data_IF_352655538698
#
_entry.id   IF_352655538698
#
_cell.length_a   1.000
_cell.length_b   1.000
_cell.length_c   1.000
_cell.angle_alpha   90.00
_cell.angle_beta   90.00
_cell.angle_gamma   90.00
#
_symmetry.space_group_name_H-M   'P 1'
#
loop_
_entity.id
_entity.type
_entity.pdbx_description
1 polymer ?
#
# COMPACT_ATOMS: atom_id res chain seq x y z
N UNK A 1 6.13 -6.72 -4.46
CA UNK A 1 5.24 -7.25 -6.07
C UNK A 1 5.57 -6.19 -6.61
N UNK A 2 5.78 -6.59 -7.99
CA UNK A 2 5.68 -6.13 -9.29
C UNK A 2 4.50 -6.19 -10.16
N UNK A 3 4.18 -5.34 -11.14
CA UNK A 3 3.52 -4.72 -11.55
C UNK A 3 2.34 -5.76 -12.20
N UNK A 4 1.58 -6.14 -12.21
CA UNK A 4 0.59 -7.30 -12.12
C UNK A 4 0.57 -7.86 -14.36
N UNK A 5 0.91 -6.63 -15.46
CA UNK A 5 1.25 -6.81 -16.41
C UNK A 5 2.82 -7.36 -16.76
N UNK A 6 3.02 -7.15 -15.74
CA UNK A 6 4.85 -7.36 -16.36
C UNK A 6 5.16 -9.22 -15.59
N UNK A 7 4.82 -9.79 -16.67
CA UNK A 7 5.12 -11.06 -16.59
C UNK A 7 6.45 -12.01 -16.46
N UNK A 8 7.31 -11.13 -16.86
CA UNK A 8 8.80 -11.43 -16.76
C UNK A 8 9.30 -11.52 -15.26
N UNK A 9 8.77 -10.56 -14.34
CA UNK A 9 8.50 -10.33 -12.74
C UNK A 9 8.98 -9.51 -11.96
N UNK A 10 9.01 -9.22 -10.72
CA UNK A 10 8.85 -7.88 -10.19
C UNK A 10 9.94 -7.25 -10.72
N UNK A 11 11.58 -7.96 -10.42
CA UNK A 11 12.82 -7.45 -11.05
C UNK A 11 12.98 -6.74 -11.99
N UNK A 12 12.50 -6.86 -12.85
CA UNK A 12 12.17 -6.68 -14.67
C UNK A 12 11.16 -5.36 -14.50
N UNK A 13 10.31 -5.57 -13.80
CA UNK A 13 9.00 -4.18 -13.66
C UNK A 13 10.08 -3.52 -12.89
N UNK A 14 10.87 -3.15 -11.96
CA UNK A 14 11.44 -2.34 -11.09
C UNK A 14 12.71 -1.79 -11.86
N UNK A 15 13.63 -2.65 -12.65
CA UNK A 15 14.72 -2.21 -13.63
C UNK A 15 13.66 -0.75 -14.51
N UNK A 16 12.51 -1.16 -15.20
CA UNK A 16 11.74 -0.50 -16.18
C UNK A 16 10.90 0.81 -15.44
N UNK A 17 10.67 0.83 -13.75
CA UNK A 17 10.74 1.78 -13.04
C UNK A 17 11.64 2.94 -12.44
N UNK A 18 12.92 2.15 -12.60
CA UNK A 18 14.28 2.87 -12.68
C UNK A 18 14.49 3.44 -13.78
N UNK A 19 14.31 2.98 -14.94
CA UNK A 19 14.48 3.50 -16.17
C UNK A 19 13.55 5.02 -16.19
N UNK A 20 12.31 5.23 -16.14
CA UNK A 20 10.97 6.10 -16.00
C UNK A 20 12.10 7.19 -15.18
N UNK A 21 11.81 7.15 -13.75
CA UNK A 21 12.83 7.69 -13.36
C UNK A 21 13.95 8.79 -13.83
N UNK A 22 14.99 7.60 -14.45
CA UNK A 22 15.99 8.10 -15.05
C UNK A 22 15.43 9.17 -16.06
N UNK A 23 14.25 9.11 -16.85
CA UNK A 23 13.83 9.89 -17.86
C UNK A 23 13.03 10.84 -17.21
N UNK A 24 12.88 11.58 -16.06
CA UNK A 24 12.83 12.94 -15.42
C UNK A 24 11.27 12.49 -14.36
N UNK A 25 11.09 11.31 -13.88
CA UNK A 25 10.00 11.16 -13.04
C UNK A 25 11.09 11.77 -11.25
N UNK A 26 10.15 12.23 -11.28
CA UNK A 26 10.84 13.02 -9.68
C UNK A 26 10.36 12.74 -8.26
N UNK A 27 9.42 11.96 -8.42
CA UNK A 27 8.82 11.02 -7.55
C UNK A 27 8.43 9.92 -7.57
N UNK A 28 8.09 8.91 -6.63
CA UNK A 28 7.23 7.40 -6.86
C UNK A 28 6.43 7.47 -5.96
N UNK A 29 4.94 7.13 -6.42
CA UNK A 29 4.11 6.61 -5.63
C UNK A 29 3.50 4.93 -6.13
N UNK A 30 3.76 4.41 -4.99
CA UNK A 30 2.81 3.06 -4.90
C UNK A 30 1.79 2.62 -5.27
N UNK A 31 1.75 1.52 -5.98
CA UNK A 31 0.21 0.92 -5.83
C UNK A 31 -0.43 0.34 -4.31
N UNK A 32 -1.47 0.47 -3.93
CA UNK A 32 -1.84 -0.24 -2.68
C UNK A 32 -1.51 -1.45 -2.45
N UNK A 33 -0.73 -1.92 -0.99
CA UNK A 33 -0.51 -2.84 -0.85
C UNK A 33 -0.91 -3.26 0.94
N UNK A 34 -0.68 -4.45 1.10
CA UNK A 34 -1.25 -4.85 2.41
C UNK A 34 -0.49 -5.24 3.25
N UNK A 35 0.82 -6.04 3.00
CA UNK A 35 1.89 -6.42 3.67
C UNK A 35 3.03 -5.63 3.55
N UNK A 36 3.60 -4.62 4.44
CA UNK A 36 4.57 -3.62 4.37
C UNK A 36 6.35 -4.16 3.86
N UNK A 37 6.16 -5.79 4.13
CA UNK A 37 7.47 -6.63 3.35
C UNK A 37 7.86 -6.29 2.40
N UNK A 38 6.68 -6.25 1.58
CA UNK A 38 7.11 -6.33 0.37
C UNK A 38 7.07 -4.89 -0.26
N UNK A 39 6.56 -3.48 0.50
CA UNK A 39 6.67 -2.04 0.82
C UNK A 39 8.25 -1.96 0.46
N UNK A 40 9.12 -2.55 2.05
CA UNK A 40 10.58 -2.56 2.30
C UNK A 40 11.54 -3.32 1.20
N UNK A 41 11.00 -4.31 0.76
CA UNK A 41 12.07 -4.92 -0.21
C UNK A 41 12.35 -4.35 -1.62
N UNK A 42 11.04 -3.44 -1.86
CA UNK A 42 10.54 -2.94 -3.08
C UNK A 42 11.53 -1.40 -2.69
N UNK A 43 11.77 -0.66 -2.07
CA UNK A 43 11.99 0.44 -1.68
C UNK A 43 13.66 0.38 -1.68
N UNK A 44 14.23 -0.93 -0.69
CA UNK A 44 15.43 -1.01 -0.49
C UNK A 44 16.27 -1.64 -2.04
N UNK A 45 15.36 -2.33 -2.91
CA UNK A 45 16.32 -2.64 -3.86
C UNK A 45 16.51 -1.43 -4.73
N UNK A 46 15.01 -0.88 -4.97
CA UNK A 46 15.53 0.78 -5.65
C UNK A 46 16.50 1.47 -5.16
N UNK A 47 16.20 1.72 -4.10
CA UNK A 47 17.62 2.70 -3.24
C UNK A 47 18.87 2.11 -3.31
N UNK A 48 18.79 1.00 -2.67
CA UNK A 48 20.56 0.22 -2.82
C UNK A 48 20.79 -0.49 -3.61
N UNK A 49 20.23 -1.18 -4.68
CA UNK A 49 20.74 -2.10 -5.61
C UNK A 49 21.15 -0.83 -7.06
N UNK A 50 19.71 0.12 -7.13
CA UNK A 50 19.26 0.59 -8.49
C UNK A 50 19.89 2.02 -7.76
N UNK A 51 20.57 2.68 -7.05
CA UNK A 51 20.86 3.67 -6.86
C UNK A 51 19.43 5.13 -6.79
N UNK A 52 18.31 4.87 -6.40
CA UNK A 52 17.18 5.52 -6.95
C UNK A 52 16.86 6.53 -5.84
N UNK A 53 17.17 7.74 -5.75
CA UNK A 53 17.13 8.90 -4.98
C UNK A 53 15.93 9.61 -5.09
N UNK A 54 14.95 9.44 -5.76
CA UNK A 54 13.79 10.00 -5.86
C UNK A 54 12.71 9.41 -4.82
N UNK A 55 12.02 10.35 -4.22
CA UNK A 55 11.50 9.65 -3.20
C UNK A 55 10.27 9.09 -3.06
N UNK A 56 10.06 7.94 -2.56
CA UNK A 56 9.11 7.15 -2.77
C UNK A 56 7.90 6.99 -1.57
N UNK A 57 6.33 7.58 -2.21
CA UNK A 57 5.66 7.60 -1.23
C UNK A 57 4.66 5.98 -1.15
N UNK A 58 4.46 5.42 0.03
CA UNK A 58 3.81 4.64 0.02
C UNK A 58 2.32 4.71 -0.31
N UNK A 59 1.43 4.00 -0.90
CA UNK A 59 -0.13 3.88 -1.36
C UNK A 59 -0.80 2.85 -0.71
N UNK A 60 -1.51 3.31 0.55
CA UNK A 60 -2.38 2.91 1.34
C UNK A 60 -3.90 3.02 0.45
N UNK A 61 -4.91 2.18 0.33
CA UNK A 61 -6.07 2.00 0.84
C UNK A 61 -6.38 1.43 1.63
N UNK A 62 -7.40 2.00 3.00
CA UNK A 62 -8.19 1.66 4.10
C UNK A 62 -9.25 0.68 3.20
N UNK A 63 -9.36 -0.25 3.99
CA UNK A 63 -10.47 -0.98 3.73
C UNK A 63 -12.09 -0.73 4.21
N UNK A 64 -13.03 -0.74 3.65
CA UNK A 64 -14.33 -0.70 3.66
C UNK A 64 -14.96 -1.75 3.51
N UNK A 65 -15.03 -2.75 2.91
CA UNK A 65 -15.45 -3.75 2.62
C UNK A 65 -14.82 -4.70 2.44
N UNK A 66 -15.46 -6.43 2.84
CA UNK A 66 -14.45 -7.36 2.43
C UNK A 66 -14.56 -7.59 0.40
N UNK A 67 -15.86 -7.17 0.45
CA UNK A 67 -16.10 -7.14 -1.16
C UNK A 67 -15.31 -5.63 -2.36
N UNK A 68 -15.07 -4.79 -1.44
CA UNK A 68 -14.17 -3.90 -1.96
C UNK A 68 -12.75 -4.29 -1.94
N UNK A 69 -12.16 -4.92 -0.74
CA UNK A 69 -10.57 -5.14 -0.64
C UNK A 69 -10.44 -6.57 -1.72
N UNK A 70 -11.53 -6.97 -1.54
CA UNK A 70 -11.27 -8.26 -2.68
C UNK A 70 -10.82 -8.08 -4.22
N UNK A 71 -11.75 -6.99 -4.67
CA UNK A 71 -11.76 -6.60 -6.05
C UNK A 71 -10.62 -5.79 -6.01
N UNK A 72 -10.32 -4.76 -5.59
CA UNK A 72 -8.92 -4.02 -5.67
C UNK A 72 -7.81 -4.68 -5.68
N UNK A 73 -7.54 -5.63 -4.75
CA UNK A 73 -6.51 -7.02 -4.82
C UNK A 73 -6.31 -7.28 -6.17
N UNK A 74 -7.33 -7.66 -6.74
CA UNK A 74 -7.28 -8.75 -7.77
C UNK A 74 -7.15 -7.73 -9.12
N UNK A 75 -7.81 -6.42 -8.94
CA UNK A 75 -7.19 -5.60 -9.94
C UNK A 75 -6.13 -5.00 -10.37
N UNK A 76 -5.34 -4.83 -9.09
CA UNK A 76 -4.06 -4.07 -9.02
C UNK A 76 -2.77 -5.22 -8.85
N UNK A 77 -3.51 -6.65 -8.80
CA UNK A 77 -2.56 -7.70 -8.31
C UNK A 77 -2.09 -8.21 -7.02
N UNK A 78 -2.31 -6.93 -6.15
CA UNK A 78 -2.05 -6.64 -4.39
C UNK A 78 -2.15 -8.15 -4.11
N UNK A 79 -1.30 -8.58 -3.16
CA UNK A 79 -1.45 -10.00 -2.46
C UNK A 79 -2.03 -9.66 -0.77
N UNK A 80 -3.14 -10.20 -0.95
CA UNK A 80 -3.77 -10.60 0.78
C UNK A 80 -3.06 -10.98 1.41
N UNK A 81 -3.15 -10.87 2.41
CA UNK A 81 -1.93 -11.71 3.48
C UNK A 81 -2.91 -12.51 4.20
N UNK A 82 -2.92 -13.95 4.84
CA UNK A 82 -3.32 -14.92 4.98
C UNK A 82 -4.18 -14.51 6.02
N UNK A 83 -3.61 -13.49 7.37
CA UNK A 83 -3.85 -13.24 8.50
C UNK A 83 -5.33 -12.29 8.13
N UNK A 84 -5.19 -11.25 7.33
CA UNK A 84 -5.87 -10.50 7.19
C UNK A 84 -7.18 -10.85 6.41
N UNK A 85 -7.03 -12.41 5.69
CA UNK A 85 -8.45 -12.86 4.60
C UNK A 85 -8.98 -13.31 6.17
N UNK A 86 -8.51 -13.95 7.05
CA UNK A 86 -9.19 -14.68 8.25
C UNK A 86 -9.63 -14.15 8.83
N UNK A 87 -9.38 -12.65 9.05
CA UNK A 87 -10.61 -11.53 10.33
C UNK A 87 -11.13 -11.07 9.04
N UNK A 88 -11.15 -11.20 8.09
CA UNK A 88 -12.24 -10.47 7.15
C UNK A 88 -13.47 -11.40 7.10
N UNK A 89 -12.75 -12.72 7.01
CA UNK A 89 -14.11 -14.12 6.33
C UNK A 89 -15.03 -14.11 7.94
N UNK A 90 -14.33 -13.73 9.15
CA UNK A 90 -14.60 -13.67 10.64
C UNK A 90 -16.16 -12.52 10.46
N UNK A 91 -15.95 -11.37 10.00
CA UNK A 91 -16.87 -10.31 10.35
C UNK A 91 -17.77 -10.62 8.69
N UNK A 92 -17.82 -11.56 8.18
CA UNK A 92 -18.64 -11.61 6.81
C UNK A 92 -19.18 -10.80 6.28
N UNK A 93 -20.29 -10.32 6.07
CA UNK A 93 -21.12 -9.21 5.82
C UNK A 93 -21.41 -7.79 6.58
N UNK A 94 -20.50 -7.74 7.75
CA UNK A 94 -20.73 -6.42 8.81
C UNK A 94 -19.69 -5.36 7.86
N UNK A 95 -20.31 -4.93 7.25
CA UNK A 95 -19.45 -3.61 6.44
C UNK A 95 -19.16 -2.62 7.82
N UNK A 96 -19.64 -2.45 8.60
CA UNK A 96 -18.89 -1.46 9.64
C UNK A 96 -18.07 -2.35 10.59
N UNK A 97 -18.04 -3.36 10.73
CA UNK A 97 -17.02 -4.00 11.56
C UNK A 97 -15.70 -4.41 10.86
N UNK A 98 -15.71 -4.34 9.58
CA UNK A 98 -14.72 -4.26 8.56
C UNK A 98 -14.08 -3.38 8.31
N UNK A 99 -14.90 -1.76 7.80
CA UNK A 99 -14.49 -0.65 8.58
C UNK A 99 -14.27 -0.42 9.37
N UNK A 100 -14.03 -0.57 10.58
CA UNK A 100 -13.44 -0.43 11.83
C UNK A 100 -12.04 -1.10 11.94
N UNK A 101 -12.44 -1.92 11.42
CA UNK A 101 -11.01 -3.15 11.49
C UNK A 101 -9.94 -2.51 10.39
N UNK A 102 -10.57 -2.06 9.19
CA UNK A 102 -9.23 -1.47 8.33
C UNK A 102 -8.82 -0.39 8.84
N UNK A 103 -9.90 0.56 9.25
CA UNK A 103 -8.70 1.95 10.12
C UNK A 103 -8.12 1.22 10.99
N UNK A 104 -8.52 0.59 11.61
CA UNK A 104 -6.92 -0.17 12.71
C UNK A 104 -6.28 -0.64 12.40
N UNK A 105 -6.16 -1.57 10.62
CA UNK A 105 -5.30 -2.26 9.99
C UNK A 105 -4.15 -0.79 8.95
N UNK A 106 -5.02 0.00 8.57
CA UNK A 106 -4.06 1.27 8.24
C UNK A 106 -3.46 1.55 9.41
N UNK A 107 -4.16 2.40 10.25
CA UNK A 107 -3.22 3.01 10.95
C UNK A 107 -1.93 2.00 11.62
N UNK A 108 -1.99 0.93 11.81
CA UNK A 108 -0.76 0.16 12.16
C UNK A 108 0.23 -0.36 10.99
N UNK A 109 -0.11 -0.42 9.52
CA UNK A 109 0.70 -0.58 8.50
C UNK A 109 1.11 1.18 8.56
N UNK A 110 0.58 2.04 8.58
CA UNK A 110 0.72 3.99 8.60
C UNK A 110 2.26 3.85 9.72
N UNK A 111 1.65 3.68 10.64
CA UNK A 111 2.67 3.69 12.22
C UNK A 111 4.36 2.68 11.71
N UNK A 112 4.02 1.77 11.11
CA UNK A 112 5.27 0.91 10.84
C UNK A 112 6.21 1.72 9.98
N UNK A 113 5.38 2.07 9.08
CA UNK A 113 5.84 2.77 7.38
C UNK A 113 6.97 4.06 7.78
N UNK A 114 6.16 5.13 8.84
CA UNK A 114 6.12 6.13 9.47
C UNK A 114 7.76 6.16 10.07
N UNK A 115 7.82 4.88 11.18
CA UNK A 115 9.16 4.48 12.24
C UNK A 115 10.12 3.77 11.14
N UNK A 116 9.74 2.73 10.18
CA UNK A 116 10.95 2.47 9.17
C UNK A 116 11.09 4.17 7.99
N UNK A 117 10.93 4.70 8.18
CA UNK A 117 11.79 6.54 7.49
C UNK A 117 10.72 6.29 5.99
N UNK A 118 9.49 6.13 5.62
CA UNK A 118 9.14 6.22 4.39
C UNK A 118 8.84 7.52 4.44
N UNK A 119 9.29 8.09 2.83
CA UNK A 119 9.19 9.19 2.53
C UNK A 119 7.57 10.22 2.64
N UNK A 120 6.79 9.12 2.34
CA UNK A 120 5.21 9.51 2.37
C UNK A 120 4.46 9.04 2.30
N UNK A 121 3.12 9.19 2.74
CA UNK A 121 2.34 8.21 2.94
C UNK A 121 1.11 8.90 1.53
N UNK A 122 0.18 7.96 0.71
CA UNK A 122 -0.82 8.11 -0.22
C UNK A 122 -1.71 7.55 0.17
N UNK A 123 -2.88 8.08 0.51
CA UNK A 123 -4.43 7.30 0.33
C UNK A 123 -4.72 7.26 -0.98
N UNK A 124 -5.45 6.19 -0.83
CA UNK A 124 -6.48 5.95 -2.21
C UNK A 124 -7.75 6.32 -1.23
N UNK A 125 -8.40 7.06 -1.13
CA UNK A 125 -10.02 7.40 -0.51
C UNK A 125 -11.05 7.15 -1.55
N UNK A 126 -10.61 6.89 -2.52
CA UNK A 126 -12.05 6.85 -3.72
C UNK A 126 -12.85 7.86 -3.10
N UNK A 127 -12.83 8.82 -3.12
CA UNK A 127 -13.77 10.06 -2.80
C UNK A 127 -14.61 9.83 -1.49
N UNK A 128 -14.23 9.22 -0.30
CA UNK A 128 -14.94 8.91 0.73
C UNK A 128 -13.51 9.06 1.84
N UNK A 129 -13.75 10.16 2.39
CA UNK A 129 -12.18 10.36 4.01
C UNK A 129 -12.59 10.38 5.12
N UNK A 130 -13.95 9.57 5.42
CA UNK A 130 -14.02 9.28 6.47
C UNK A 130 -12.64 8.34 7.09
N UNK A 131 -12.29 6.88 6.42
CA UNK A 131 -11.57 6.42 6.93
C UNK A 131 -9.98 7.12 7.03
N UNK A 132 -9.78 7.70 6.08
CA UNK A 132 -8.57 8.15 6.17
C UNK A 132 -8.17 9.59 7.35
N UNK A 133 -9.42 10.27 7.72
CA UNK A 133 -9.22 11.32 8.33
C UNK A 133 -9.06 9.98 9.70
N UNK A 134 -10.00 9.25 9.88
CA UNK A 134 -9.39 8.60 11.55
C UNK A 134 -8.23 7.83 11.65
N UNK A 135 -7.92 7.61 10.50
CA UNK A 135 -6.14 6.99 10.40
C UNK A 135 -5.20 8.17 10.52
N UNK A 136 -5.23 9.51 9.97
CA UNK A 136 -4.80 10.93 10.35
C UNK A 136 -4.53 11.26 11.72
N UNK A 137 -5.69 10.80 12.03
CA UNK A 137 -6.12 11.35 13.50
C UNK A 137 -5.27 9.84 14.67
N UNK A 138 -5.32 8.97 14.02
CA UNK A 138 -5.04 7.72 15.05
C UNK A 138 -3.94 8.18 15.18
N UNK A 139 -2.51 8.53 13.60
CA UNK A 139 -1.65 8.98 13.88
C UNK A 139 -1.06 10.68 14.34
N UNK A 140 -2.05 11.04 14.95
CA UNK A 140 -1.61 12.06 15.65
C UNK A 140 -0.97 13.20 14.31
N UNK A 141 -1.61 13.53 13.37
CA UNK A 141 -1.02 13.87 11.70
C UNK A 141 -2.28 15.22 11.66
N UNK A 142 -3.14 15.15 12.21
CA UNK A 142 -4.39 16.29 11.98
C UNK A 142 -4.89 16.93 13.58
#
# INVERSE_FOLDING_TARGET
EGHIACKEGKLVDWQRLKAKIDSGAEFVLTQLFYDNADFFEFRDYLTGRLGVTAPISAGVLPIASTAQIKRFASLCGAKLPRPLLARLDEFGDNDEAVRQFGIEYATKQCEELLRQGVDGLHFYTLNKAGSTTAILKNLGLT
#
